data_IF_887949755544
#
_entry.id   IF_887949755544
#
_cell.length_a   1.000
_cell.length_b   1.000
_cell.length_c   1.000
_cell.angle_alpha   90.00
_cell.angle_beta   90.00
_cell.angle_gamma   90.00
#
_symmetry.space_group_name_H-M   'P 1'
#
loop_
_entity.id
_entity.type
_entity.pdbx_description
1 polymer ?
#
# COMPACT_ATOMS: atom_id res chain seq x y z
N UNK A 1 -4.88 -21.34 26.50
CA UNK A 1 -3.80 -21.07 28.02
C UNK A 1 -3.77 -19.37 27.52
N UNK A 2 -4.42 -18.99 28.38
CA UNK A 2 -4.38 -17.84 28.39
C UNK A 2 -3.72 -16.94 29.74
N UNK A 3 -2.60 -16.50 29.14
CA UNK A 3 -1.74 -15.66 30.70
C UNK A 3 -0.44 -15.18 29.73
N UNK A 4 0.22 -14.57 29.46
CA UNK A 4 1.07 -13.41 29.71
C UNK A 4 1.07 -12.27 27.85
N UNK A 5 0.04 -11.60 27.95
CA UNK A 5 -0.17 -10.57 26.48
C UNK A 5 1.32 -9.76 26.56
N UNK A 6 2.04 -10.27 25.18
CA UNK A 6 3.44 -10.06 25.02
C UNK A 6 3.36 -8.05 25.53
N UNK A 7 4.90 -8.14 26.06
CA UNK A 7 5.23 -6.36 26.21
C UNK A 7 4.77 -5.68 25.24
N UNK A 8 4.73 -5.86 23.88
CA UNK A 8 4.53 -5.02 22.60
C UNK A 8 2.90 -4.55 22.44
N UNK A 9 2.38 -5.77 23.03
CA UNK A 9 0.57 -5.54 23.06
C UNK A 9 0.47 -4.27 24.51
N UNK A 10 1.07 -4.38 25.45
CA UNK A 10 1.18 -3.76 26.38
C UNK A 10 1.26 -1.79 25.83
N UNK A 11 2.44 -1.76 25.06
CA UNK A 11 3.12 -0.41 25.04
C UNK A 11 1.78 0.18 23.51
N UNK A 12 1.29 -1.12 22.69
CA UNK A 12 0.65 -0.74 21.53
C UNK A 12 -0.80 0.13 22.51
N UNK A 13 -1.26 -0.69 23.47
CA UNK A 13 -2.58 -0.12 23.70
C UNK A 13 -2.73 1.11 24.80
N UNK A 14 -1.12 1.48 25.53
CA UNK A 14 -0.96 2.82 26.47
C UNK A 14 -1.04 3.59 25.45
N UNK A 15 -0.44 3.70 24.08
CA UNK A 15 0.00 4.40 22.94
C UNK A 15 -1.53 4.54 22.36
N UNK A 16 -2.46 3.79 22.43
CA UNK A 16 -4.11 3.84 21.89
C UNK A 16 -4.72 4.81 22.81
N UNK A 17 -4.16 4.33 24.32
CA UNK A 17 -4.81 5.14 25.64
C UNK A 17 -4.53 6.58 25.66
N UNK A 18 -3.13 7.27 25.30
CA UNK A 18 -2.71 8.36 24.97
C UNK A 18 -3.38 9.43 23.96
N UNK A 19 -3.74 8.12 22.88
CA UNK A 19 -4.32 9.21 21.66
C UNK A 19 -5.95 9.47 21.95
N UNK A 20 -6.64 8.93 22.84
CA UNK A 20 -7.94 8.87 23.62
C UNK A 20 -7.91 9.92 24.46
N UNK A 21 -7.13 9.97 25.24
CA UNK A 21 -6.90 11.29 26.11
C UNK A 21 -6.67 12.62 25.45
N UNK A 22 -5.65 12.82 24.52
CA UNK A 22 -5.52 13.76 23.27
C UNK A 22 -7.14 13.86 23.13
N UNK A 23 -7.49 13.39 22.39
CA UNK A 23 -9.24 13.48 21.96
C UNK A 23 -10.15 14.17 22.96
N UNK A 24 -9.90 13.63 24.13
CA UNK A 24 -10.88 13.99 25.13
C UNK A 24 -10.49 15.50 25.41
N UNK A 25 -8.95 15.86 25.37
CA UNK A 25 -8.94 17.31 26.03
C UNK A 25 -8.89 18.23 24.28
N UNK A 26 -8.34 17.95 23.44
CA UNK A 26 -8.24 18.93 22.32
C UNK A 26 -9.55 18.73 21.14
N UNK A 27 -10.52 17.81 21.30
CA UNK A 27 -12.01 17.88 20.11
C UNK A 27 -12.68 19.28 21.42
N UNK A 28 -13.15 19.94 20.14
CA UNK A 28 -14.13 21.19 20.53
C UNK A 28 -15.78 20.43 20.59
N UNK A 29 -16.15 19.49 19.57
CA UNK A 29 -17.53 19.16 19.60
C UNK A 29 -17.72 17.48 19.51
N UNK A 30 -18.93 17.10 19.98
CA UNK A 30 -19.31 15.77 20.56
C UNK A 30 -19.07 14.75 19.08
N UNK A 31 -19.51 15.50 17.57
CA UNK A 31 -19.77 14.57 16.76
C UNK A 31 -17.92 14.68 16.44
N UNK A 32 -17.35 15.84 16.22
CA UNK A 32 -15.95 15.43 16.12
C UNK A 32 -15.00 14.44 17.27
N UNK A 33 -15.17 14.86 18.11
CA UNK A 33 -14.54 13.52 19.04
C UNK A 33 -15.11 12.37 18.76
N UNK A 34 -16.66 12.17 18.77
CA UNK A 34 -16.81 10.45 18.46
C UNK A 34 -16.22 10.24 17.22
N UNK A 35 -15.92 10.73 16.02
CA UNK A 35 -15.24 10.35 15.01
C UNK A 35 -13.10 9.73 14.70
N UNK A 36 -13.21 10.74 15.81
CA UNK A 36 -11.52 10.66 16.14
C UNK A 36 -11.32 9.03 17.26
N UNK A 37 -12.21 9.60 18.14
CA UNK A 37 -12.40 8.34 18.91
C UNK A 37 -12.75 6.75 18.17
N UNK A 38 -13.48 6.89 17.08
CA UNK A 38 -13.51 5.75 16.22
C UNK A 38 -12.87 5.51 15.21
N UNK A 39 -11.79 6.49 14.64
CA UNK A 39 -10.93 6.09 14.03
C UNK A 39 -9.40 5.65 15.36
N UNK A 40 -9.30 6.17 16.48
CA UNK A 40 -8.35 5.28 17.31
C UNK A 40 -8.80 4.44 17.57
N UNK A 41 -10.42 3.18 17.67
CA UNK A 41 -10.45 2.32 17.87
C UNK A 41 -10.38 1.09 16.56
N UNK A 42 -10.21 2.15 15.74
CA UNK A 42 -9.99 1.11 14.31
C UNK A 42 -8.69 1.22 14.33
N UNK A 43 -7.60 1.70 14.61
CA UNK A 43 -6.30 2.10 14.45
C UNK A 43 -5.56 0.59 15.59
N UNK A 44 -6.59 0.70 16.72
CA UNK A 44 -6.37 -0.35 18.06
C UNK A 44 -6.05 -1.87 17.49
N UNK A 45 -7.67 -2.17 16.61
CA UNK A 45 -7.98 -3.17 15.82
C UNK A 45 -6.95 -3.49 14.94
N UNK A 46 -6.23 -3.12 14.31
CA UNK A 46 -5.25 -3.49 13.34
C UNK A 46 -4.19 -3.58 13.62
N UNK A 47 -3.70 -2.80 15.32
CA UNK A 47 -2.89 -3.16 15.92
C UNK A 47 -2.45 -4.76 16.94
N UNK A 48 -3.79 -5.19 17.42
CA UNK A 48 -3.55 -6.25 18.16
C UNK A 48 -4.09 -7.55 16.99
N UNK A 49 -4.49 -7.77 16.11
CA UNK A 49 -4.54 -8.44 14.96
C UNK A 49 -3.01 -8.32 14.21
N UNK A 50 -2.37 -7.55 13.63
CA UNK A 50 -1.08 -7.34 13.21
C UNK A 50 0.19 -8.23 14.17
N UNK A 51 -0.09 -8.41 15.63
CA UNK A 51 0.83 -8.74 16.50
C UNK A 51 0.45 -10.17 16.50
N UNK A 52 -0.85 -11.02 16.44
CA UNK A 52 -1.19 -12.13 16.49
C UNK A 52 -0.97 -12.98 15.06
N UNK A 53 -0.68 -12.54 13.71
CA UNK A 53 -0.06 -13.00 12.74
C UNK A 53 0.83 -11.90 12.08
N UNK A 54 2.48 -12.77 12.29
CA UNK A 54 3.35 -11.48 11.77
C UNK A 54 3.56 -11.17 10.55
N UNK A 55 3.11 -11.94 10.03
CA UNK A 55 3.14 -11.67 8.15
C UNK A 55 2.51 -10.86 7.29
N UNK A 56 1.34 -10.00 8.20
CA UNK A 56 0.54 -9.55 7.61
C UNK A 56 0.80 -8.05 8.08
N UNK A 57 1.58 -7.32 7.59
CA UNK A 57 1.99 -5.72 7.80
C UNK A 57 0.82 -4.91 7.06
N UNK A 58 0.07 -5.53 6.04
CA UNK A 58 -0.52 -4.57 5.29
C UNK A 58 -1.71 -4.01 6.11
N UNK A 59 -2.50 -4.81 7.00
CA UNK A 59 -3.28 -4.03 7.86
C UNK A 59 -2.49 -2.46 8.45
N UNK A 60 -1.40 -2.07 8.98
CA UNK A 60 -1.03 -1.26 9.46
C UNK A 60 -0.61 -0.04 8.74
N UNK A 61 -0.27 -0.12 7.68
CA UNK A 61 -0.68 0.68 6.12
C UNK A 61 -1.91 1.55 5.97
N UNK A 62 -2.93 0.03 6.08
CA UNK A 62 -4.43 0.26 5.54
C UNK A 62 -5.25 1.13 6.57
N UNK A 63 -4.70 1.76 7.64
CA UNK A 63 -5.83 2.47 8.55
C UNK A 63 -6.21 3.22 7.91
N UNK A 64 -5.72 4.45 7.05
CA UNK A 64 -6.32 5.39 7.09
C UNK A 64 -7.49 5.28 6.11
N UNK A 65 -7.90 3.64 5.46
CA UNK A 65 -8.90 3.49 4.81
C UNK A 65 -10.02 2.95 5.71
N UNK A 66 -9.89 2.83 6.85
CA UNK A 66 -10.80 2.06 7.95
C UNK A 66 -11.03 3.31 9.07
N UNK A 67 -11.35 4.05 9.01
CA UNK A 67 -11.44 5.55 9.71
C UNK A 67 -13.01 5.86 8.89
N UNK A 68 -13.98 6.24 9.84
CA UNK A 68 -14.78 7.28 9.47
C UNK A 68 -14.90 7.88 8.06
N UNK A 69 -16.39 8.16 7.24
CA UNK A 69 -16.20 9.01 6.20
C UNK A 69 -16.61 10.54 6.95
N UNK A 70 -17.06 10.66 8.33
CA UNK A 70 -16.86 11.73 8.73
C UNK A 70 -15.64 12.30 9.82
N UNK A 71 -14.97 11.63 9.68
CA UNK A 71 -13.50 11.88 9.94
C UNK A 71 -12.52 12.07 8.71
N UNK A 72 -12.48 11.50 7.67
CA UNK A 72 -12.16 12.09 6.27
C UNK A 72 -12.85 13.57 5.89
N UNK A 73 -14.18 13.46 5.92
CA UNK A 73 -14.37 14.94 5.77
C UNK A 73 -14.13 16.09 6.92
N UNK A 74 -13.90 16.15 8.02
CA UNK A 74 -13.77 16.63 9.18
C UNK A 74 -12.14 17.15 8.66
N UNK A 75 -11.26 15.92 8.68
CA UNK A 75 -9.99 15.92 7.91
C UNK A 75 -9.90 17.10 6.36
N UNK A 76 -10.78 17.36 5.99
CA UNK A 76 -10.58 17.66 4.37
C UNK A 76 -11.30 19.13 5.15
N UNK A 77 -12.21 19.31 5.43
CA UNK A 77 -13.26 20.66 5.50
C UNK A 77 -12.50 21.89 6.38
N UNK A 78 -11.36 21.29 7.26
CA UNK A 78 -10.52 22.22 8.35
C UNK A 78 -9.14 22.57 7.76
N UNK A 79 -9.17 22.21 6.43
CA UNK A 79 -7.77 22.49 5.42
C UNK A 79 -6.99 21.72 6.05
N UNK A 80 -6.36 20.97 7.31
CA UNK A 80 -5.30 20.17 7.68
C UNK A 80 -4.90 19.07 6.94
N UNK A 81 -3.98 19.09 5.68
CA UNK A 81 -3.78 18.11 4.71
C UNK A 81 -3.42 16.87 5.77
N UNK A 82 -4.37 15.81 5.53
CA UNK A 82 -4.47 14.93 6.63
C UNK A 82 -3.62 14.66 7.84
N UNK A 83 -4.28 15.15 8.84
CA UNK A 83 -3.72 14.88 10.40
C UNK A 83 -2.95 16.41 10.68
N UNK A 84 -2.78 17.42 10.68
CA UNK A 84 -2.19 18.43 10.72
C UNK A 84 -2.73 19.98 11.15
N UNK A 85 -2.91 19.93 12.38
CA UNK A 85 -2.70 21.54 12.86
C UNK A 85 -3.22 20.83 14.98
N UNK A 86 -3.04 20.61 15.76
CA UNK A 86 -2.96 21.12 17.42
C UNK A 86 -1.75 21.93 17.07
N UNK A 87 -1.65 23.37 18.15
CA UNK A 87 -0.91 24.28 17.91
C UNK A 87 0.37 23.71 18.75
N UNK A 88 0.37 22.46 18.76
CA UNK A 88 1.61 21.52 19.09
C UNK A 88 1.95 20.50 17.85
N UNK A 89 2.43 20.79 16.70
CA UNK A 89 2.76 19.72 15.55
C UNK A 89 3.02 18.33 16.11
N UNK A 90 1.83 17.18 15.48
CA UNK A 90 2.21 15.96 15.16
C UNK A 90 0.82 15.36 14.74
N UNK A 91 0.66 14.86 13.37
CA UNK A 91 0.41 13.61 13.13
C UNK A 91 0.48 12.83 11.46
N UNK A 92 0.87 11.47 11.34
CA UNK A 92 2.02 11.20 11.03
C UNK A 92 2.10 9.58 10.55
N UNK A 93 2.52 8.93 9.75
CA UNK A 93 3.20 8.17 9.08
C UNK A 93 4.26 6.85 8.57
N UNK A 94 5.01 6.22 9.34
CA UNK A 94 6.24 5.35 8.55
C UNK A 94 6.21 3.99 9.18
N UNK A 95 6.61 3.21 8.44
CA UNK A 95 6.72 1.90 8.82
C UNK A 95 8.29 1.65 8.56
N UNK A 96 8.94 1.10 9.92
CA UNK A 96 10.05 0.34 9.96
C UNK A 96 10.19 -1.58 10.24
N UNK A 97 10.77 -2.14 9.83
CA UNK A 97 10.91 -3.62 9.61
C UNK A 97 12.38 -4.00 10.46
N UNK A 98 12.73 -4.50 11.86
CA UNK A 98 13.40 -5.17 12.10
C UNK A 98 13.83 -6.90 12.03
N UNK A 99 14.75 -6.60 12.24
CA UNK A 99 15.42 -8.15 12.11
C UNK A 99 16.03 -8.84 12.99
N UNK A 100 15.38 -9.69 13.40
CA UNK A 100 15.90 -10.79 14.78
C UNK A 100 14.50 -11.23 15.65
N UNK A 101 13.74 -11.58 15.59
CA UNK A 101 12.93 -12.52 16.30
C UNK A 101 11.50 -13.58 15.62
N UNK A 102 11.25 -14.18 15.67
CA UNK A 102 10.24 -15.16 14.78
C UNK A 102 8.90 -14.68 14.80
N UNK A 103 8.85 -13.05 15.94
CA UNK A 103 7.48 -12.77 16.13
C UNK A 103 8.35 -11.26 15.39
N UNK A 104 7.74 -10.94 13.57
CA UNK A 104 7.52 -9.87 13.25
C UNK A 104 6.96 -8.46 14.04
N UNK A 105 7.29 -8.05 14.77
CA UNK A 105 6.67 -6.66 15.37
C UNK A 105 6.98 -5.78 14.72
N UNK A 106 5.40 -5.70 14.21
CA UNK A 106 5.47 -3.86 13.16
C UNK A 106 4.68 -2.88 14.66
N UNK A 107 5.55 -1.33 13.98
CA UNK A 107 4.71 -0.25 15.04
C UNK A 107 4.60 0.60 13.79
N UNK A 108 3.90 1.44 14.69
CA UNK A 108 3.44 2.43 13.82
C UNK A 108 4.47 3.60 14.85
N UNK A 109 4.93 4.75 13.74
CA UNK A 109 5.96 5.67 14.07
C UNK A 109 5.02 6.76 13.01
N UNK A 110 5.24 8.00 14.04
CA UNK A 110 4.80 8.93 13.66
C UNK A 110 5.74 10.44 13.72
N UNK A 111 6.16 10.72 12.27
CA UNK A 111 7.04 11.08 10.98
C UNK A 111 6.23 12.13 10.47
N UNK A 112 6.42 13.86 10.79
CA UNK A 112 6.05 14.77 9.42
C UNK A 112 6.79 14.87 8.38
N UNK A 113 7.66 13.87 8.26
CA UNK A 113 8.25 13.99 6.65
C UNK A 113 9.46 14.72 6.52
N UNK A 114 10.22 15.16 8.13
CA UNK A 114 11.42 16.05 7.95
C UNK A 114 12.57 14.97 8.41
N UNK A 115 13.63 15.43 7.90
CA UNK A 115 14.83 14.31 7.85
C UNK A 115 15.14 13.36 9.31
N UNK A 116 15.12 14.88 9.95
CA UNK A 116 15.71 14.48 11.19
C UNK A 116 14.44 13.77 12.26
N UNK A 117 13.09 13.93 11.69
CA UNK A 117 12.13 12.89 12.56
C UNK A 117 11.69 11.76 12.08
N UNK A 118 12.61 11.51 10.25
CA UNK A 118 12.37 10.00 10.01
C UNK A 118 13.97 9.71 10.76
N UNK A 119 15.06 10.33 10.81
CA UNK A 119 16.14 9.61 11.22
C UNK A 119 16.08 9.13 12.74
N UNK A 120 15.19 10.12 13.45
CA UNK A 120 14.99 9.68 15.28
C UNK A 120 14.47 8.09 15.32
N UNK A 121 12.89 8.14 13.57
CA UNK A 121 12.37 6.38 14.04
C UNK A 121 13.52 5.66 13.40
N UNK A 122 14.33 6.14 13.12
CA UNK A 122 15.34 4.48 12.30
C UNK A 122 15.90 3.92 13.04
N UNK A 123 16.27 5.41 13.80
CA UNK A 123 17.85 5.05 14.65
C UNK A 123 17.21 4.53 16.18
N UNK A 124 15.78 5.14 17.08
CA UNK A 124 15.20 4.40 17.54
C UNK A 124 14.77 2.76 17.31
N UNK A 125 14.17 2.44 15.88
CA UNK A 125 13.93 0.80 15.44
C UNK A 125 15.14 0.43 15.20
N UNK A 126 16.14 0.83 15.34
CA UNK A 126 17.60 0.06 14.51
C UNK A 126 17.10 -0.30 12.90
N UNK A 127 16.36 0.07 12.43
CA UNK A 127 16.18 0.34 11.07
C UNK A 127 17.37 -0.40 9.94
N UNK A 128 17.46 -0.98 9.47
CA UNK A 128 18.35 -1.20 8.34
C UNK A 128 18.10 -0.67 6.89
N UNK A 129 16.85 -0.58 6.60
CA UNK A 129 16.19 -0.62 5.47
C UNK A 129 15.13 0.69 5.51
N UNK A 130 14.86 1.20 4.58
CA UNK A 130 13.47 2.55 4.52
C UNK A 130 12.73 2.47 3.50
N UNK A 131 11.44 1.93 3.58
CA UNK A 131 10.76 1.72 1.62
C UNK A 131 9.88 3.14 2.05
N UNK A 132 9.99 3.82 1.61
CA UNK A 132 8.89 4.47 0.67
C UNK A 132 8.25 3.98 0.04
N UNK A 133 6.86 4.46 0.38
CA UNK A 133 5.12 3.99 -0.20
C UNK A 133 4.34 5.23 -0.50
N UNK A 134 4.60 5.95 -0.14
CA UNK A 134 4.62 7.77 0.07
C UNK A 134 3.89 7.68 -2.06
N UNK A 135 2.54 8.23 -2.21
CA UNK A 135 1.89 8.08 -3.34
C UNK A 135 1.52 9.36 -2.99
N UNK A 136 1.89 10.63 -3.73
CA UNK A 136 1.36 12.05 -4.49
C UNK A 136 1.72 12.63 -5.62
N UNK A 137 1.09 12.94 -6.60
CA UNK A 137 1.25 13.84 -7.70
C UNK A 137 1.41 15.35 -7.86
N UNK A 138 1.84 15.65 -6.26
CA UNK A 138 2.19 16.94 -5.99
C UNK A 138 3.69 16.95 -5.75
N UNK A 139 4.55 17.47 -7.00
CA UNK A 139 5.83 17.46 -6.95
C UNK A 139 6.64 18.15 -5.12
N UNK A 140 5.72 19.27 -4.84
CA UNK A 140 6.33 19.77 -3.40
C UNK A 140 6.19 18.75 -2.53
N UNK A 141 5.53 18.00 -2.33
CA UNK A 141 4.80 16.82 -1.20
C UNK A 141 5.65 15.77 -1.75
N UNK A 142 5.70 15.16 -3.21
CA UNK A 142 6.53 13.89 -3.08
C UNK A 142 8.00 14.09 -2.87
N UNK A 143 8.72 14.97 -4.11
CA UNK A 143 10.04 15.67 -3.84
C UNK A 143 10.48 15.76 -2.41
N UNK A 144 10.38 16.24 -1.63
CA UNK A 144 10.41 16.91 -0.21
C UNK A 144 10.48 15.63 0.49
N UNK A 145 9.33 14.82 0.71
CA UNK A 145 9.60 13.36 1.28
C UNK A 145 10.09 12.71 1.19
N UNK A 146 10.53 12.19 0.16
CA UNK A 146 12.20 11.13 -0.82
C UNK A 146 13.32 11.99 -0.45
N UNK A 147 13.42 13.07 -0.37
CA UNK A 147 14.39 14.00 -0.22
C UNK A 147 14.67 13.51 1.28
N UNK A 148 14.11 13.94 1.79
CA UNK A 148 13.85 13.86 3.37
C UNK A 148 14.18 12.73 3.83
N UNK A 149 13.64 11.19 3.54
CA UNK A 149 13.42 9.99 3.64
C UNK A 149 15.48 9.46 3.24
N UNK A 150 15.83 9.95 2.16
CA UNK A 150 16.97 9.65 1.54
C UNK A 150 17.91 10.71 2.41
N UNK A 151 17.64 11.54 2.98
CA UNK A 151 18.81 12.33 3.83
C UNK A 151 18.97 11.78 5.40
N UNK A 152 17.33 11.08 5.65
CA UNK A 152 17.38 10.45 7.12
C UNK A 152 18.34 9.52 7.06
N UNK A 153 18.23 8.89 6.18
CA UNK A 153 18.68 7.29 5.73
C UNK A 153 20.23 7.60 5.69
N UNK A 154 20.74 8.49 5.06
CA UNK A 154 22.18 8.60 5.33
C UNK A 154 23.22 9.15 6.80
N UNK A 155 22.25 9.63 7.85
CA UNK A 155 22.48 10.12 8.48
C UNK A 155 21.79 9.28 9.39
N UNK A 156 21.45 8.27 9.40
CA UNK A 156 20.93 7.22 10.54
C UNK A 156 21.88 6.50 11.03
N UNK A 157 22.60 5.93 12.29
CA UNK A 157 22.77 4.97 12.73
C UNK A 157 23.18 4.03 12.32
N UNK A 158 21.89 3.35 11.65
CA UNK A 158 21.87 1.85 11.70
C UNK A 158 21.28 1.68 10.00
N UNK A 159 19.98 2.63 9.30
CA UNK A 159 19.68 2.39 7.85
C UNK A 159 20.90 2.99 6.27
N UNK A 160 20.77 1.94 5.95
CA UNK A 160 22.19 1.95 5.06
C UNK A 160 21.52 1.48 3.67
N UNK A 161 20.45 1.47 3.16
CA UNK A 161 19.50 1.06 2.33
C UNK A 161 18.00 1.47 1.96
N UNK A 162 17.39 2.22 0.92
CA UNK A 162 16.61 3.10 1.00
C UNK A 162 15.87 2.47 -0.35
N UNK A 163 14.37 1.93 -0.21
CA UNK A 163 13.68 2.38 -1.78
C UNK A 163 12.58 3.44 -1.91
N UNK A 164 13.11 4.23 -2.88
CA UNK A 164 11.94 5.15 -3.03
C UNK A 164 10.52 4.78 -3.68
N UNK A 165 9.60 5.59 -3.68
CA UNK A 165 8.06 5.00 -4.03
C UNK A 165 8.48 4.85 -5.30
N UNK A 166 8.91 4.06 -5.88
CA UNK A 166 8.82 3.65 -7.62
C UNK A 166 8.27 2.26 -6.94
N UNK A 167 7.18 1.92 -7.53
CA UNK A 167 6.03 0.73 -7.49
C UNK A 167 5.22 0.58 -8.79
N UNK A 168 6.42 0.58 -10.33
CA UNK A 168 5.63 0.33 -11.15
C UNK A 168 6.22 -0.03 -12.30
N UNK A 169 6.20 0.98 -13.03
CA UNK A 169 7.38 0.49 -14.57
C UNK A 169 8.63 1.08 -14.20
N UNK A 170 9.36 0.37 -15.14
CA UNK A 170 10.80 1.33 -15.44
C UNK A 170 11.17 2.59 -15.90
N UNK A 171 10.97 3.54 -15.43
CA UNK A 171 10.99 4.45 -15.71
C UNK A 171 11.95 5.33 -16.20
N UNK A 172 13.16 4.40 -16.39
CA UNK A 172 14.72 4.63 -17.00
C UNK A 172 14.49 4.41 -18.37
N UNK A 173 14.02 2.95 -18.48
CA UNK A 173 13.93 2.48 -20.05
C UNK A 173 12.81 3.35 -20.97
N UNK A 174 11.62 3.42 -19.73
CA UNK A 174 10.87 4.39 -20.85
C UNK A 174 10.70 5.55 -20.33
N UNK A 175 11.76 6.37 -20.67
CA UNK A 175 11.78 7.62 -20.09
C UNK A 175 10.67 8.22 -20.61
N UNK A 176 9.85 9.61 -19.79
CA UNK A 176 8.77 10.15 -20.28
C UNK A 176 7.19 9.98 -19.79
N UNK A 177 7.25 8.39 -19.47
CA UNK A 177 6.11 7.63 -19.41
C UNK A 177 5.96 6.86 -17.69
N UNK A 178 4.93 7.06 -17.22
CA UNK A 178 3.83 8.02 -17.38
C UNK A 178 4.03 9.10 -17.26
N UNK A 179 3.49 9.90 -18.21
CA UNK A 179 3.84 11.69 -18.16
C UNK A 179 3.72 12.35 -16.72
N UNK A 180 2.91 11.98 -16.10
CA UNK A 180 2.20 11.77 -14.76
C UNK A 180 3.86 12.16 -13.38
N UNK A 181 4.90 11.74 -13.82
CA UNK A 181 5.70 10.94 -13.05
C UNK A 181 6.55 11.60 -13.57
N UNK A 182 6.86 12.62 -14.43
CA UNK A 182 7.92 13.35 -14.98
C UNK A 182 8.32 14.45 -13.97
N UNK A 183 7.40 15.14 -12.72
CA UNK A 183 7.63 15.94 -11.89
C UNK A 183 8.11 15.42 -10.42
N UNK A 184 8.19 14.08 -10.71
CA UNK A 184 7.58 13.48 -9.22
C UNK A 184 8.93 11.97 -8.83
N UNK A 185 8.58 11.29 -9.67
CA UNK A 185 9.22 10.28 -9.72
C UNK A 185 10.69 10.22 -10.41
N UNK A 186 10.49 10.84 -12.33
CA UNK A 186 11.56 10.84 -12.46
C UNK A 186 12.53 11.92 -12.17
N UNK A 187 11.71 12.94 -11.92
CA UNK A 187 12.55 14.26 -11.40
C UNK A 187 13.32 14.05 -10.43
N UNK A 188 13.18 13.17 -8.73
CA UNK A 188 14.00 12.58 -7.79
C UNK A 188 15.34 11.90 -8.44
N UNK A 189 14.41 10.53 -9.33
CA UNK A 189 15.27 9.54 -9.90
C UNK A 189 16.60 10.32 -10.66
N UNK A 190 16.16 11.24 -11.50
CA UNK A 190 17.69 11.63 -12.28
C UNK A 190 18.21 12.37 -11.54
N UNK A 191 18.01 13.44 -10.67
CA UNK A 191 18.18 14.81 -10.39
C UNK A 191 19.26 14.09 -8.88
N UNK A 192 19.17 13.06 -7.79
CA UNK A 192 19.14 13.00 -6.60
C UNK A 192 19.70 11.36 -6.75
N UNK A 193 18.78 10.34 -6.69
CA UNK A 193 18.97 8.59 -6.36
C UNK A 193 20.36 8.59 -7.69
N UNK A 194 19.78 8.79 -9.02
CA UNK A 194 21.51 8.58 -9.81
C UNK A 194 22.37 8.87 -8.88
N UNK A 195 22.38 10.00 -8.64
CA UNK A 195 23.81 10.21 -7.94
C UNK A 195 24.43 10.05 -6.25
N UNK A 196 23.52 9.04 -6.18
CA UNK A 196 23.38 8.75 -4.77
C UNK A 196 24.61 7.59 -4.62
N UNK A 197 25.39 7.45 -3.46
CA UNK A 197 26.80 7.07 -3.62
C UNK A 197 26.93 6.31 -1.63
N UNK A 198 26.20 6.77 -0.98
CA UNK A 198 26.61 6.39 0.60
C UNK A 198 25.52 5.60 1.03
N UNK A 199 24.31 5.52 0.51
CA UNK A 199 23.74 3.91 0.86
C UNK A 199 23.04 3.10 -0.23
N UNK A 200 22.85 2.21 -0.15
CA UNK A 200 22.31 1.36 -1.58
C UNK A 200 20.85 1.19 -1.51
N UNK A 201 20.18 1.85 -3.16
CA UNK A 201 18.87 2.02 -3.30
C UNK A 201 18.16 0.98 -4.84
N UNK A 202 17.01 1.15 -4.46
CA UNK A 202 17.01 -0.10 -5.56
C UNK A 202 15.75 0.93 -5.78
N UNK A 203 14.99 0.75 -7.35
CA UNK A 203 13.73 0.73 -7.93
C UNK A 203 13.04 -0.43 -7.82
N UNK A 204 11.64 -0.69 -7.12
CA UNK A 204 11.04 -1.71 -7.11
C UNK A 204 10.05 -1.53 -8.37
N UNK A 205 10.49 -2.26 -9.31
CA UNK A 205 9.81 -2.60 -10.25
C UNK A 205 8.69 -4.09 -10.75
N UNK A 206 7.38 -3.71 -10.88
CA UNK A 206 6.80 -4.93 -10.01
C UNK A 206 5.69 -5.26 -11.67
N UNK A 207 5.64 -3.96 -12.63
CA UNK A 207 4.69 -3.73 -13.58
C UNK A 207 3.31 -3.12 -12.99
N UNK A 208 1.98 -4.27 -12.97
CA UNK A 208 0.48 -4.04 -12.58
C UNK A 208 0.29 -5.48 -11.57
N UNK A 209 -0.06 -4.56 -10.59
CA UNK A 209 -0.90 -5.30 -9.67
C UNK A 209 -2.27 -6.30 -10.44
N UNK A 210 -1.86 -7.89 -9.72
CA UNK A 210 -2.67 -8.54 -10.43
C UNK A 210 -4.21 -8.52 -9.90
N UNK A 211 -4.41 -8.23 -8.48
CA UNK A 211 -5.32 -7.76 -7.39
C UNK A 211 -6.77 -7.32 -8.42
N UNK A 212 -6.24 -6.03 -9.91
CA UNK A 212 -7.46 -5.62 -9.79
C UNK A 212 -8.22 -6.64 -11.28
N UNK A 213 -7.66 -7.73 -11.38
CA UNK A 213 -8.32 -8.85 -12.56
C UNK A 213 -9.48 -8.96 -12.40
N UNK A 214 -9.97 -9.28 -10.72
CA UNK A 214 -11.04 -9.59 -10.01
C UNK A 214 -11.60 -8.75 -8.88
N UNK A 215 -11.68 -7.07 -9.32
CA UNK A 215 -11.83 -5.81 -8.23
C UNK A 215 -13.08 -5.25 -9.24
N UNK A 216 -14.18 -5.26 -8.98
CA UNK A 216 -15.58 -4.76 -9.42
C UNK A 216 -15.14 -3.24 -9.38
N UNK A 217 -15.31 -2.35 -10.28
CA UNK A 217 -15.37 -0.81 -10.69
C UNK A 217 -15.70 0.00 -9.09
N UNK A 218 -17.12 -0.62 -8.38
CA UNK A 218 -17.48 0.19 -7.50
C UNK A 218 -17.81 -0.49 -6.19
N UNK A 219 -16.56 -1.14 -5.76
CA UNK A 219 -16.42 -2.13 -4.53
C UNK A 219 -15.94 -1.52 -3.91
N UNK A 220 -16.03 -1.38 -2.44
CA UNK A 220 -15.32 -0.44 -1.25
C UNK A 220 -14.70 -1.55 -0.07
N UNK A 221 -13.18 -1.62 -0.93
CA UNK A 221 -12.02 -2.45 -0.13
C UNK A 221 -12.26 -2.29 1.29
N UNK A 222 -12.61 -1.17 1.80
CA UNK A 222 -12.78 -1.71 3.29
C UNK A 222 -13.56 -1.69 4.24
N UNK A 223 -14.62 -2.85 3.49
CA UNK A 223 -15.63 -3.94 4.17
C UNK A 223 -15.01 -4.95 4.26
N UNK A 224 -13.86 -5.38 3.16
CA UNK A 224 -13.32 -6.57 3.47
C UNK A 224 -12.68 -6.62 4.83
N UNK A 225 -13.43 -8.02 5.76
CA UNK A 225 -12.39 -8.56 6.90
C UNK A 225 -11.13 -8.76 6.84
N UNK A 226 -10.28 -8.58 7.57
CA UNK A 226 -9.05 -9.28 8.10
C UNK A 226 -8.83 -10.99 7.59
N UNK A 227 -7.99 -11.90 7.05
CA UNK A 227 -7.84 -12.82 6.57
C UNK A 227 -9.03 -13.34 5.86
N UNK A 228 -9.93 -12.90 5.02
CA UNK A 228 -10.02 -13.18 3.88
C UNK A 228 -9.19 -13.34 2.68
N UNK A 229 -9.48 -14.77 2.70
CA UNK A 229 -8.91 -15.30 1.89
C UNK A 229 -10.06 -15.66 0.31
N UNK A 230 -10.02 -15.25 -0.80
CA UNK A 230 -11.22 -15.39 -1.63
C UNK A 230 -11.42 -17.09 -1.91
N UNK A 231 -10.58 -17.93 -1.32
CA UNK A 231 -10.87 -19.18 -1.47
C UNK A 231 -12.74 -19.14 -0.50
N UNK A 232 -13.49 -19.28 -1.31
CA UNK A 232 -14.87 -19.92 -0.52
C UNK A 232 -14.00 -21.19 -0.25
N UNK A 233 -14.52 -21.94 1.34
CA UNK A 233 -13.74 -22.64 1.80
C UNK A 233 -14.25 -23.65 1.40
N UNK A 234 -13.65 -25.09 0.61
CA UNK A 234 -14.03 -25.94 0.16
C UNK A 234 -15.13 -26.79 0.59
N UNK A 235 -16.10 -26.42 -0.01
CA UNK A 235 -17.93 -27.29 0.49
C UNK A 235 -17.11 -28.25 -0.15
N UNK A 236 -16.09 -29.43 0.72
CA UNK A 236 -16.64 -30.83 0.91
C UNK A 236 -18.28 -30.99 1.01
N UNK A 237 -19.10 -31.37 -0.22
CA UNK A 237 -20.45 -31.96 -0.52
C UNK A 237 -21.12 -31.64 -1.33
N UNK A 238 -21.55 -33.01 -2.17
CA UNK A 238 -21.50 -33.35 -3.15
C UNK A 238 -23.25 -32.52 -4.06
N UNK A 239 -23.10 -32.62 -5.19
CA UNK A 239 -24.44 -31.83 -5.50
C UNK A 239 -24.13 -31.28 -6.70
N UNK A 240 -24.40 -32.23 -8.06
CA UNK A 240 -25.73 -32.05 -8.71
C UNK A 240 -25.73 -31.21 -9.87
N UNK A 241 -25.07 -30.94 -11.17
CA UNK A 241 -25.69 -30.30 -12.48
C UNK A 241 -26.26 -28.96 -12.04
N UNK A 242 -25.48 -27.86 -12.35
CA UNK A 242 -26.15 -26.67 -12.29
C UNK A 242 -25.45 -25.86 -13.56
N UNK A 243 -26.12 -25.87 -14.91
CA UNK A 243 -25.66 -25.08 -16.12
C UNK A 243 -26.56 -23.90 -16.49
N UNK A 244 -26.51 -23.23 -15.37
CA UNK A 244 -27.00 -21.84 -14.80
C UNK A 244 -25.65 -21.11 -14.59
N UNK A 245 -25.44 -19.81 -15.32
CA UNK A 245 -24.67 -18.72 -14.81
C UNK A 245 -24.02 -18.16 -13.52
N UNK A 246 -22.99 -19.05 -13.28
CA UNK A 246 -22.69 -18.23 -12.13
C UNK A 246 -22.01 -16.78 -11.92
N UNK A 247 -23.20 -16.01 -12.11
CA UNK A 247 -23.43 -14.53 -11.75
C UNK A 247 -22.13 -14.18 -10.68
N UNK A 248 -20.94 -13.88 -10.46
CA UNK A 248 -19.99 -13.79 -9.94
C UNK A 248 -20.69 -12.09 -9.17
N UNK A 249 -21.11 -12.02 -7.78
CA UNK A 249 -21.18 -10.96 -7.50
C UNK A 249 -20.02 -10.12 -7.56
N UNK A 250 -20.03 -8.96 -8.45
CA UNK A 250 -18.80 -7.93 -8.10
C UNK A 250 -19.01 -6.64 -7.30
N UNK A 251 -19.89 -6.94 -6.39
CA UNK A 251 -20.16 -5.55 -5.28
C UNK A 251 -19.74 -6.35 -4.31
N UNK A 252 -19.21 -7.70 -3.98
CA UNK A 252 -18.40 -8.46 -3.23
C UNK A 252 -16.88 -7.82 -3.88
N UNK A 253 -15.94 -7.00 -2.63
CA UNK A 253 -14.49 -7.14 -2.30
C UNK A 253 -13.85 -8.02 -2.44
N UNK A 254 -12.96 -8.10 -3.69
CA UNK A 254 -11.79 -9.52 -3.36
C UNK A 254 -10.52 -9.17 -3.11
N UNK A 255 -10.27 -7.84 -3.08
CA UNK A 255 -8.56 -7.51 -2.91
C UNK A 255 -9.33 -6.06 -2.10
N UNK A 256 -7.80 -6.17 -1.48
CA UNK A 256 -7.43 -4.93 -0.63
C UNK A 256 -7.61 -3.84 -1.51
N UNK A 257 -7.18 -3.54 -2.60
CA UNK A 257 -6.88 -2.29 -3.99
C UNK A 257 -8.35 -1.61 -4.30
N UNK A 258 -7.94 -0.58 -4.28
CA UNK A 258 -9.18 0.53 -4.59
C UNK A 258 -8.94 0.31 -6.01
N UNK A 259 -10.49 -0.21 -6.59
CA UNK A 259 -10.18 0.18 -8.07
C UNK A 259 -9.96 1.23 -8.77
N UNK A 260 -9.16 0.98 -10.05
CA UNK A 260 -8.88 2.07 -11.07
C UNK A 260 -9.73 2.21 -12.28
N UNK A 261 -10.98 2.48 -12.14
CA UNK A 261 -11.57 3.27 -12.71
C UNK A 261 -11.16 4.04 -14.33
N UNK A 262 -11.20 3.68 -15.05
CA UNK A 262 -10.80 4.46 -16.65
C UNK A 262 -9.25 4.50 -16.87
N UNK A 263 -8.58 3.66 -15.65
CA UNK A 263 -7.28 3.30 -16.09
C UNK A 263 -6.87 2.02 -16.12
N UNK A 264 -7.39 1.02 -15.29
CA UNK A 264 -7.15 -0.19 -15.25
C UNK A 264 -8.20 -0.70 -16.72
N UNK A 265 -7.78 -1.32 -17.90
CA UNK A 265 -8.30 -1.92 -19.27
C UNK A 265 -9.73 -2.82 -18.82
N UNK A 266 -9.75 -3.51 -17.60
CA UNK A 266 -10.90 -4.67 -17.66
C UNK A 266 -12.02 -3.62 -16.98
N UNK A 267 -13.01 -3.97 -17.44
CA UNK A 267 -14.21 -3.31 -16.70
C UNK A 267 -14.99 -4.38 -16.59
N UNK A 268 -15.79 -5.06 -15.13
CA UNK A 268 -16.51 -6.03 -14.91
C UNK A 268 -17.75 -5.60 -14.47
N UNK A 269 -17.98 -4.55 -14.52
CA UNK A 269 -19.64 -3.69 -14.25
C UNK A 269 -19.83 -4.20 -15.61
N UNK A 270 -19.62 -3.15 -16.79
CA UNK A 270 -20.01 -3.56 -18.17
C UNK A 270 -19.69 -4.42 -18.83
N UNK A 271 -18.44 -5.12 -18.14
CA UNK A 271 -17.99 -6.57 -19.00
C UNK A 271 -17.87 -5.86 -20.37
N UNK A 272 -17.00 -4.88 -20.32
CA UNK A 272 -15.73 -4.40 -21.75
C UNK A 272 -14.66 -4.16 -20.89
N UNK A 273 -13.60 -4.53 -22.57
CA UNK A 273 -12.37 -4.52 -22.12
C UNK A 273 -12.06 -3.14 -22.89
N UNK A 274 -10.98 -2.66 -22.65
CA UNK A 274 -10.82 -1.58 -23.53
C UNK A 274 -9.03 -1.83 -24.00
N UNK A 275 -8.93 -1.97 -25.17
CA UNK A 275 -8.08 -2.15 -26.05
C UNK A 275 -6.98 -1.24 -26.51
N UNK A 276 -6.00 -1.35 -25.31
CA UNK A 276 -4.44 -0.50 -25.25
C UNK A 276 -3.32 -1.07 -26.08
N UNK A 277 -3.05 -0.12 -27.28
CA UNK A 277 -2.44 -0.37 -28.13
C UNK A 277 -2.66 -2.13 -28.98
N UNK A 278 -2.10 -2.56 -29.57
CA UNK A 278 -2.25 -3.59 -30.42
C UNK A 278 -3.16 -4.96 -29.03
N UNK A 279 -3.07 -4.72 -28.22
CA UNK A 279 -3.23 -6.13 -27.43
C UNK A 279 -1.83 -7.27 -26.76
N UNK A 280 -1.12 -6.98 -27.70
CA UNK A 280 -0.26 -8.32 -27.30
C UNK A 280 1.01 -7.57 -27.10
N UNK A 281 1.26 -6.36 -26.58
CA UNK A 281 1.95 -6.29 -25.66
C UNK A 281 2.66 -7.09 -24.51
N UNK A 282 4.23 -7.37 -24.20
CA UNK A 282 4.06 -7.62 -22.98
C UNK A 282 4.29 -7.29 -21.78
N UNK A 283 3.44 -7.98 -20.99
CA UNK A 283 3.38 -7.00 -19.94
C UNK A 283 3.36 -8.13 -18.54
N UNK A 284 3.63 -7.44 -17.42
CA UNK A 284 4.39 -7.95 -16.43
C UNK A 284 3.38 -7.67 -15.08
N UNK A 285 2.42 -8.74 -14.18
CA UNK A 285 1.82 -8.57 -13.37
C UNK A 285 2.23 -9.00 -11.87
N UNK A 286 2.05 -8.92 -10.86
CA UNK A 286 2.30 -9.21 -9.63
C UNK A 286 1.41 -8.85 -8.66
N UNK A 287 1.44 -10.15 -7.90
CA UNK A 287 0.26 -9.74 -6.45
C UNK A 287 0.59 -8.88 -5.67
N UNK A 288 -0.20 -8.10 -5.02
CA UNK A 288 0.62 -7.10 -4.19
C UNK A 288 0.66 -7.76 -2.69
N UNK A 289 0.80 -8.90 -2.39
CA UNK A 289 1.76 -9.93 -1.65
C UNK A 289 2.30 -10.51 -2.14
N UNK A 290 3.11 -11.10 -3.15
CA UNK A 290 4.06 -11.08 -3.57
C UNK A 290 5.26 -10.18 -3.88
N UNK A 291 5.03 -9.04 -4.17
CA UNK A 291 5.85 -7.62 -4.09
C UNK A 291 6.00 -7.61 -2.87
N UNK A 292 5.02 -7.17 -1.61
CA UNK A 292 5.45 -7.81 -0.03
C UNK A 292 6.55 -8.47 -0.39
N UNK A 293 6.27 -10.16 -0.37
CA UNK A 293 7.31 -10.95 -0.16
C UNK A 293 8.83 -10.46 -0.89
N UNK A 294 8.64 -9.98 -2.21
CA UNK A 294 10.01 -10.17 -2.87
C UNK A 294 10.53 -8.85 -1.83
N UNK A 295 10.14 -7.61 -2.02
CA UNK A 295 10.49 -6.53 -0.73
C UNK A 295 11.09 -6.90 0.27
N UNK A 296 10.31 -8.21 1.01
CA UNK A 296 10.98 -8.94 2.42
C UNK A 296 12.35 -9.49 2.21
N UNK A 297 12.14 -10.09 0.85
CA UNK A 297 13.12 -10.80 0.32
C UNK A 297 14.56 -10.11 0.39
N UNK A 298 14.33 -8.72 -0.54
CA UNK A 298 15.16 -8.20 -1.08
C UNK A 298 16.63 -7.41 0.48
N UNK A 299 15.39 -7.11 1.36
CA UNK A 299 16.12 -6.57 2.71
C UNK A 299 17.39 -8.11 3.33
N UNK A 300 16.53 -8.83 3.09
CA UNK A 300 17.72 -10.26 3.07
C UNK A 300 19.17 -10.24 2.13
N UNK A 301 19.44 -9.88 1.41
CA UNK A 301 20.28 -9.89 0.50
C UNK A 301 21.66 -9.42 0.64
N UNK A 302 22.53 -9.85 0.20
CA UNK A 302 23.94 -9.44 0.99
C UNK A 302 24.07 -7.54 0.62
N UNK A 303 25.10 -7.07 2.03
CA UNK A 303 25.22 -5.62 1.98
C UNK A 303 25.85 -5.58 0.50
N UNK A 304 25.89 -4.26 -0.20
CA UNK A 304 26.43 -4.15 -0.99
C UNK A 304 26.00 -4.73 -2.70
N UNK A 305 24.57 -5.55 -2.60
CA UNK A 305 23.93 -6.80 -3.43
C UNK A 305 23.21 -5.75 -4.46
N UNK A 306 22.26 -4.99 -3.85
CA UNK A 306 20.99 -4.11 -4.05
C UNK A 306 21.71 -3.75 -5.86
N UNK A 307 21.07 -3.92 -6.89
CA UNK A 307 21.14 -3.47 -8.03
C UNK A 307 20.05 -1.59 -8.06
N UNK A 308 20.80 -1.20 -9.04
CA UNK A 308 19.22 0.19 -8.67
C UNK A 308 18.11 -0.14 -9.57
N UNK A 309 17.49 -1.32 -10.12
CA UNK A 309 16.30 -1.79 -10.60
C UNK A 309 16.47 -3.33 -10.04
N UNK A 310 15.22 -3.41 -9.21
CA UNK A 310 14.81 -4.68 -8.99
C UNK A 310 13.30 -5.21 -9.82
N UNK A 311 13.27 -6.15 -10.24
CA UNK A 311 11.98 -6.58 -10.75
C UNK A 311 11.79 -7.59 -10.26
N UNK A 312 10.28 -7.78 -10.21
CA UNK A 312 9.08 -8.77 -9.51
C UNK A 312 8.40 -8.74 -10.62
N UNK A 313 8.34 -10.05 -11.13
CA UNK A 313 7.07 -10.45 -12.39
C UNK A 313 6.76 -11.58 -11.48
N UNK A 314 5.38 -11.99 -11.21
CA UNK A 314 4.43 -13.09 -10.72
C UNK A 314 4.39 -13.92 -12.30
N UNK A 315 4.04 -12.85 -13.48
CA UNK A 315 3.27 -13.45 -14.83
C UNK A 315 3.70 -12.41 -15.84
N UNK A 316 4.32 -12.88 -16.86
CA UNK A 316 4.45 -12.31 -18.31
C UNK A 316 3.51 -12.81 -18.94
N UNK A 317 2.49 -11.63 -19.35
CA UNK A 317 1.69 -12.48 -21.21
C UNK A 317 1.24 -10.67 -21.35
N UNK A 318 0.05 -10.74 -21.86
CA UNK A 318 0.01 -9.98 -22.97
C UNK A 318 -2.20 -9.47 -22.52
N UNK A 319 -2.11 -8.69 -22.96
CA UNK A 319 -3.91 -8.00 -22.59
C UNK A 319 -4.49 -9.06 -22.96
N UNK A 320 -4.68 -9.42 -24.31
CA UNK A 320 -5.59 -10.55 -24.87
C UNK A 320 -5.47 -11.69 -24.22
N UNK A 321 -4.28 -12.42 -23.77
CA UNK A 321 -4.18 -13.41 -22.61
C UNK A 321 -4.81 -13.23 -21.15
N UNK A 322 -4.54 -12.01 -20.39
CA UNK A 322 -5.67 -11.54 -19.41
C UNK A 322 -7.03 -11.88 -19.83
N UNK A 323 -7.23 -10.83 -20.87
CA UNK A 323 -8.75 -11.13 -20.57
C UNK A 323 -9.40 -12.53 -21.05
N UNK A 324 -8.78 -13.57 -22.07
CA UNK A 324 -9.38 -14.66 -22.23
C UNK A 324 -9.10 -15.62 -20.65
N UNK A 325 -8.03 -15.39 -19.62
CA UNK A 325 -7.87 -15.78 -18.69
C UNK A 325 -9.07 -15.29 -17.75
N UNK A 326 -9.36 -13.68 -17.32
CA UNK A 326 -10.58 -13.44 -16.67
C UNK A 326 -12.17 -14.02 -17.52
N UNK A 327 -12.08 -13.97 -18.69
CA UNK A 327 -13.90 -14.78 -19.20
C UNK A 327 -13.72 -15.82 -18.99
N UNK A 328 -12.17 -17.16 -19.17
CA UNK A 328 -12.50 -18.10 -18.35
C UNK A 328 -13.00 -18.68 -17.02
N UNK A 329 -12.36 -17.61 -16.63
CA UNK A 329 -12.39 -17.92 -14.84
C UNK A 329 -14.09 -17.40 -14.15
N UNK A 330 -14.88 -16.52 -15.31
CA UNK A 330 -15.96 -15.95 -14.86
C UNK A 330 -17.15 -16.28 -16.02
N UNK A 331 -16.67 -17.22 -16.93
CA UNK A 331 -17.02 -17.82 -17.55
C UNK A 331 -18.24 -16.87 -18.79
N UNK A 332 -17.80 -15.97 -18.71
CA UNK A 332 -18.97 -14.96 -19.61
C UNK A 332 -17.34 -14.13 -20.39
N UNK A 333 -17.83 -13.31 -22.03
CA UNK A 333 -17.15 -12.92 -22.59
C UNK A 333 -17.38 -11.02 -22.39
N UNK A 334 -15.86 -10.84 -22.69
CA UNK A 334 -15.94 -9.28 -22.56
C UNK A 334 -16.18 -8.44 -24.33
N UNK A 335 -16.82 -7.28 -24.39
CA UNK A 335 -16.98 -6.46 -25.38
C UNK A 335 -15.57 -5.71 -25.60
N UNK A 336 -14.99 -6.07 -26.45
CA UNK A 336 -13.87 -5.61 -26.71
C UNK A 336 -13.84 -3.92 -27.31
N UNK A 337 -13.27 -2.84 -26.54
CA UNK A 337 -13.84 -1.64 -27.44
C UNK A 337 -12.40 -1.03 -27.51
N UNK A 338 -12.60 0.34 -28.62
CA UNK A 338 -11.61 1.27 -28.89
C UNK A 338 -11.64 2.02 -27.30
N UNK A 339 -10.25 2.65 -27.07
CA UNK A 339 -10.28 4.08 -26.29
C UNK A 339 -10.86 4.68 -26.82
N UNK A 340 -11.50 5.33 -25.87
CA UNK A 340 -12.10 6.96 -26.34
C UNK A 340 -11.18 7.70 -27.04
N UNK A 341 -11.81 8.39 -28.17
CA UNK A 341 -11.31 9.23 -29.40
C UNK A 341 -10.55 10.03 -28.21
N UNK A 342 -9.21 10.82 -28.22
CA UNK A 342 -9.22 12.05 -27.83
C UNK A 342 -9.51 13.43 -27.89
#
# INVERSE_FOLDING_TARGET
MHGARSPVLRDARAATEQLRELNACLTGGENERAAYAAAIDRLWECYEEALCIPSDWVMTISWPFYVPELYIELLTQKRPLALLRSPTRKLKFSLSVCHGSPAILTFIRVSDYTASSIQAILDGTNATALFSFLHSNDPRSYNTAQEAMLAASRASKSCRRFVPSDYGGDIDRFPGLPRFYEPTHRAFRENILRHETEIEWTAANHGWFMDYFVQGSKVDPTTLPYGFSGRSPATAGQGENDNNSKDIDFSIPRSYMKPLPGIWPLDLDSFTATRLGTGNEAIGWTSARDVARALVRLVQAPAGSWEKHTYVAGEIGTWYQAISKVEKFLGRKFVVVDPPSE
#
